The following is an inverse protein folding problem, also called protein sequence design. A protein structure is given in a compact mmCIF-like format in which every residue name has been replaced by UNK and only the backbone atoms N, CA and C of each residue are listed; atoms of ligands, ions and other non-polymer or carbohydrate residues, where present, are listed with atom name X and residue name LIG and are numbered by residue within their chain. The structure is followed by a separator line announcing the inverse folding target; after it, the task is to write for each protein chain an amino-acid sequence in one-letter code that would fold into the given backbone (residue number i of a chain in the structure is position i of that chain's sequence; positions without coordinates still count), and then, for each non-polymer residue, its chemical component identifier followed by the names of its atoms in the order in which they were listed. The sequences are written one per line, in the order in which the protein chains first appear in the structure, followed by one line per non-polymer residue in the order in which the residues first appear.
data_IF_090171380207
#
_entry.id   IF_090171380207
#
_cell.length_a   1.000
_cell.length_b   1.000
_cell.length_c   1.000
_cell.angle_alpha   90.00
_cell.angle_beta   90.00
_cell.angle_gamma   90.00
#
_symmetry.space_group_name_H-M   'P 1'
#
loop_
_entity.id
_entity.type
_entity.pdbx_description
1 polymer ?
#
# COMPACT_ATOMS: atom_id res chain seq x y z
N UNK A 1 -6.91 6.31 -12.86
CA UNK A 1 -6.49 6.64 -13.96
C UNK A 1 -5.80 5.28 -15.12
N UNK A 2 -6.06 4.25 -15.68
CA UNK A 2 -5.21 3.72 -16.39
C UNK A 2 -5.24 3.91 -17.54
N UNK A 3 -3.63 4.31 -17.66
CA UNK A 3 -2.89 4.86 -19.20
C UNK A 3 -3.06 3.60 -19.88
N UNK A 4 -4.18 3.65 -20.76
CA UNK A 4 -3.85 2.44 -22.18
C UNK A 4 -3.40 2.56 -23.04
N UNK A 5 -3.23 3.96 -23.78
CA UNK A 5 -2.61 4.86 -24.71
C UNK A 5 -1.23 5.91 -24.45
N UNK A 6 0.17 5.46 -24.68
CA UNK A 6 1.09 6.36 -24.70
C UNK A 6 0.76 7.77 -24.91
N UNK A 7 -0.10 7.68 -26.24
CA UNK A 7 -0.23 8.88 -27.08
C UNK A 7 -0.94 10.31 -26.08
N UNK A 8 -1.90 9.49 -25.33
CA UNK A 8 -2.34 10.53 -24.45
C UNK A 8 -1.41 11.11 -23.44
N UNK A 9 -0.86 10.37 -22.82
CA UNK A 9 0.16 11.23 -21.94
C UNK A 9 0.81 12.05 -22.84
N UNK A 10 1.41 11.55 -23.61
CA UNK A 10 2.54 12.34 -24.83
C UNK A 10 1.47 13.82 -25.05
N UNK A 11 0.68 13.85 -25.24
CA UNK A 11 -0.52 15.02 -26.11
C UNK A 11 -0.87 16.19 -24.55
N UNK A 12 -0.13 15.26 -23.50
CA UNK A 12 -0.88 16.19 -22.49
C UNK A 12 0.87 16.63 -21.89
N UNK A 13 1.70 16.06 -21.79
CA UNK A 13 2.54 16.44 -20.75
C UNK A 13 3.71 17.05 -21.77
N UNK A 14 3.96 16.77 -23.16
CA UNK A 14 4.92 16.97 -24.31
C UNK A 14 5.07 18.41 -24.13
N UNK A 15 6.24 19.07 -23.82
CA UNK A 15 5.98 20.44 -24.00
C UNK A 15 7.47 20.49 -25.09
N UNK A 16 7.12 21.53 -25.71
CA UNK A 16 8.26 21.95 -26.68
C UNK A 16 8.77 23.26 -26.37
N UNK A 17 9.70 23.68 -25.72
CA UNK A 17 10.59 24.10 -25.39
C UNK A 17 12.18 24.71 -25.93
N UNK A 18 12.58 26.05 -26.51
CA UNK A 18 13.16 26.07 -27.35
C UNK A 18 15.08 26.17 -26.63
N UNK A 19 14.72 25.88 -25.34
CA UNK A 19 16.24 25.32 -24.53
C UNK A 19 16.27 23.95 -24.25
N UNK A 20 15.18 22.77 -24.92
CA UNK A 20 14.63 21.76 -24.95
C UNK A 20 15.27 20.75 -26.29
N UNK A 21 16.17 21.02 -27.38
CA UNK A 21 16.14 21.21 -28.74
C UNK A 21 16.62 19.38 -28.71
N UNK A 22 16.08 19.05 -29.56
CA UNK A 22 16.00 17.68 -29.73
C UNK A 22 17.17 17.09 -30.99
N UNK A 23 18.30 16.51 -30.66
CA UNK A 23 19.54 16.60 -31.69
C UNK A 23 19.17 15.35 -32.03
N UNK A 24 19.54 15.09 -33.45
CA UNK A 24 19.79 14.17 -34.64
C UNK A 24 20.21 12.61 -34.20
N UNK A 25 20.96 12.97 -33.29
CA UNK A 25 21.20 11.55 -32.41
C UNK A 25 21.08 11.32 -30.80
N UNK A 26 20.14 11.94 -30.72
CA UNK A 26 19.73 11.63 -29.79
C UNK A 26 19.36 10.09 -28.84
N UNK A 27 19.54 9.39 -27.92
CA UNK A 27 19.45 8.07 -27.35
C UNK A 27 17.99 7.27 -27.37
N UNK A 28 17.09 7.93 -27.68
CA UNK A 28 15.99 7.83 -27.24
C UNK A 28 15.17 7.30 -29.13
N UNK A 29 14.55 5.63 -28.58
CA UNK A 29 13.83 5.13 -29.88
C UNK A 29 13.04 5.91 -29.88
N UNK A 30 12.21 6.78 -31.27
CA UNK A 30 11.01 7.00 -32.04
C UNK A 30 10.81 8.20 -31.44
N UNK A 31 11.52 9.54 -30.94
CA UNK A 31 12.02 10.63 -30.68
C UNK A 31 11.10 10.77 -29.14
N UNK A 32 10.94 10.10 -28.38
CA UNK A 32 9.98 9.80 -26.95
C UNK A 32 10.75 10.13 -26.23
N UNK A 33 10.95 10.83 -25.75
CA UNK A 33 11.46 11.78 -24.39
C UNK A 33 10.60 11.27 -23.25
N UNK A 34 10.59 10.05 -21.90
CA UNK A 34 10.43 9.88 -20.57
C UNK A 34 9.75 11.26 -20.15
N UNK A 35 10.42 12.46 -19.88
CA UNK A 35 10.02 13.35 -19.40
C UNK A 35 8.51 13.92 -19.80
N UNK A 36 8.46 14.02 -21.18
CA UNK A 36 6.87 14.13 -22.39
C UNK A 36 6.10 13.38 -21.69
N UNK A 37 5.96 12.31 -21.61
CA UNK A 37 5.30 11.12 -20.73
C UNK A 37 4.28 11.83 -19.00
N UNK A 38 5.27 12.29 -18.48
CA UNK A 38 4.52 12.90 -16.90
C UNK A 38 5.01 14.23 -16.88
N UNK A 39 4.39 15.31 -15.92
CA UNK A 39 4.56 16.33 -15.45
C UNK A 39 6.44 16.82 -14.93
N UNK A 40 7.43 15.85 -14.55
CA UNK A 40 8.32 16.11 -14.34
C UNK A 40 9.54 16.09 -15.30
N UNK A 41 9.80 17.63 -15.50
CA UNK A 41 11.19 17.67 -16.72
C UNK A 41 12.43 16.98 -16.11
N UNK A 42 13.13 16.73 -15.09
CA UNK A 42 14.28 16.72 -14.08
C UNK A 42 13.96 15.88 -13.50
N UNK A 43 14.54 14.05 -13.34
CA UNK A 43 13.55 13.10 -12.66
C UNK A 43 14.72 12.14 -12.55
N UNK A 44 14.78 11.19 -11.21
CA UNK A 44 16.00 10.29 -10.66
C UNK A 44 15.60 9.07 -11.82
N UNK A 45 17.06 8.41 -11.47
CA UNK A 45 16.62 6.92 -12.46
C UNK A 45 15.73 5.73 -11.76
N UNK A 46 14.45 5.90 -11.23
CA UNK A 46 13.77 5.17 -10.67
C UNK A 46 13.41 3.55 -11.17
N UNK A 47 13.74 3.67 -12.63
CA UNK A 47 13.52 2.08 -12.98
C UNK A 47 14.67 1.28 -12.84
N UNK A 48 15.92 2.07 -12.38
CA UNK A 48 17.45 1.30 -12.13
C UNK A 48 17.02 0.17 -10.92
N UNK A 49 16.59 1.12 -9.65
CA UNK A 49 16.23 -0.07 -9.06
C UNK A 49 15.43 -0.83 -8.95
N UNK A 50 14.30 -0.90 -9.84
CA UNK A 50 13.43 -2.03 -9.89
C UNK A 50 13.83 -2.86 -10.90
N UNK A 51 14.86 -2.30 -11.85
CA UNK A 51 15.07 -3.39 -12.90
C UNK A 51 16.22 -4.26 -12.05
N UNK A 52 17.00 -4.03 -11.38
CA UNK A 52 18.46 -4.17 -10.61
C UNK A 52 17.16 -5.06 -9.65
N UNK A 53 16.50 -5.36 -8.53
CA UNK A 53 15.27 -6.01 -8.04
C UNK A 53 15.25 -7.64 -8.58
N UNK A 54 14.54 -6.74 -9.48
CA UNK A 54 14.35 -8.44 -10.81
C UNK A 54 15.86 -9.08 -11.46
N UNK A 55 16.69 -8.10 -11.29
CA UNK A 55 17.63 -8.93 -11.88
C UNK A 55 18.49 -9.77 -10.86
N UNK A 56 18.45 -9.47 -10.27
CA UNK A 56 19.44 -10.17 -8.77
C UNK A 56 18.26 -11.17 -8.07
N UNK A 57 17.04 -10.62 -7.66
CA UNK A 57 15.90 -12.02 -7.15
C UNK A 57 15.53 -12.42 -8.13
N UNK A 58 14.85 -12.11 -9.25
CA UNK A 58 13.92 -12.70 -10.52
C UNK A 58 13.10 -13.32 -10.07
N UNK A 59 11.52 -12.76 -10.96
CA UNK A 59 10.31 -12.99 -10.97
C UNK A 59 9.43 -13.86 -9.95
N UNK A 60 10.10 -15.16 -9.75
CA UNK A 60 9.76 -16.38 -8.43
C UNK A 60 10.33 -16.09 -7.62
N UNK A 61 10.82 -15.43 -7.21
CA UNK A 61 11.64 -15.18 -5.91
C UNK A 61 10.82 -13.89 -5.17
N UNK A 62 10.28 -12.93 -5.82
CA UNK A 62 9.95 -11.71 -5.76
C UNK A 62 7.89 -12.18 -5.49
N UNK A 63 7.64 -13.25 -6.49
CA UNK A 63 6.01 -13.66 -6.60
C UNK A 63 6.23 -14.47 -5.06
N UNK A 64 7.16 -15.28 -4.75
CA UNK A 64 7.07 -16.26 -3.16
C UNK A 64 6.48 -14.67 -1.87
N UNK A 65 7.61 -14.16 -2.03
CA UNK A 65 7.61 -13.16 -1.02
C UNK A 65 6.26 -12.08 -0.80
N UNK A 66 5.92 -12.45 -2.00
CA UNK A 66 4.43 -11.69 -2.11
C UNK A 66 3.37 -12.60 -1.39
N UNK A 67 3.48 -13.94 -1.75
CA UNK A 67 2.54 -15.04 -1.26
C UNK A 67 2.85 -15.14 0.13
N UNK A 68 3.87 -15.44 0.79
CA UNK A 68 4.50 -15.37 1.92
C UNK A 68 3.80 -14.42 2.96
N UNK A 69 3.77 -13.20 2.54
CA UNK A 69 3.21 -11.99 3.22
C UNK A 69 1.83 -12.40 3.16
N UNK A 70 1.34 -12.57 2.19
CA UNK A 70 -0.24 -13.05 2.15
C UNK A 70 -0.43 -14.17 3.39
N UNK A 71 0.20 -15.28 3.43
CA UNK A 71 0.07 -16.30 4.07
C UNK A 71 -0.06 -15.62 5.78
N UNK A 72 0.98 -14.86 5.97
CA UNK A 72 1.27 -14.08 7.13
C UNK A 72 0.13 -13.46 7.62
N UNK A 73 -0.96 -12.79 6.53
CA UNK A 73 -2.08 -12.40 7.26
C UNK A 73 -2.86 -13.24 7.64
N UNK A 74 -2.95 -14.21 6.62
CA UNK A 74 -4.02 -15.18 6.57
C UNK A 74 -3.57 -16.05 7.89
N UNK A 75 -2.83 -16.15 8.69
CA UNK A 75 -1.77 -17.29 10.33
C UNK A 75 -2.31 -15.70 11.34
N UNK A 76 -2.11 -14.96 10.88
CA UNK A 76 -2.55 -13.95 11.90
C UNK A 76 -4.21 -13.55 11.82
N UNK A 77 -4.99 -13.68 11.00
CA UNK A 77 -6.60 -14.02 11.17
C UNK A 77 -6.78 -15.09 11.73
N UNK A 78 -6.15 -16.38 11.33
CA UNK A 78 -6.42 -17.45 12.23
C UNK A 78 -5.99 -17.18 13.54
N UNK A 79 -4.75 -16.35 14.35
CA UNK A 79 -4.72 -16.37 15.85
C UNK A 79 -5.76 -15.41 16.12
N UNK A 80 -6.60 -14.48 15.14
CA UNK A 80 -7.64 -13.75 15.87
C UNK A 80 -8.75 -14.28 15.89
N UNK A 81 -9.15 -15.27 14.79
CA UNK A 81 -10.20 -16.31 15.11
C UNK A 81 -10.19 -16.84 16.39
N UNK A 82 -9.25 -17.92 16.83
CA UNK A 82 -9.11 -18.10 18.06
C UNK A 82 -9.91 -17.25 19.27
N UNK A 83 -9.97 -16.02 19.22
CA UNK A 83 -10.12 -14.94 20.15
C UNK A 83 -11.87 -14.56 19.68
N UNK A 84 -12.57 -15.09 18.95
CA UNK A 84 -13.32 -13.98 18.37
C UNK A 84 -14.82 -13.85 19.28
N UNK A 85 -14.21 -14.17 20.55
CA UNK A 85 -15.18 -13.99 21.79
C UNK A 85 -15.19 -11.91 22.17
N UNK A 86 -14.14 -12.00 21.88
CA UNK A 86 -13.49 -10.62 21.95
C UNK A 86 -12.61 -9.81 20.79
N UNK A 87 -13.14 -10.55 19.74
CA UNK A 87 -11.90 -10.05 18.59
C UNK A 87 -12.83 -10.44 17.47
N UNK A 88 -13.17 -8.73 16.36
CA UNK A 88 -13.70 -9.34 15.30
C UNK A 88 -13.36 -8.77 14.06
N UNK A 89 -12.68 -9.86 13.18
CA UNK A 89 -11.76 -9.70 11.91
C UNK A 89 -13.57 -8.97 10.88
N UNK A 90 -13.06 -8.09 10.57
CA UNK A 90 -14.09 -6.57 9.93
C UNK A 90 -14.35 -7.04 8.14
N UNK A 91 -13.37 -7.90 7.40
CA UNK A 91 -13.53 -8.02 6.07
C UNK A 91 -12.96 -9.52 5.66
N UNK A 92 -13.45 -10.14 4.20
CA UNK A 92 -12.03 -11.00 3.92
C UNK A 92 -10.74 -10.25 3.85
N UNK A 93 -9.75 -11.07 4.08
CA UNK A 93 -8.55 -10.69 4.46
C UNK A 93 -8.17 -11.78 2.75
N UNK A 94 -7.71 -10.50 1.63
CA UNK A 94 -7.61 -10.79 0.21
C UNK A 94 -5.90 -10.55 -0.29
N UNK A 95 -5.62 -9.69 0.62
CA UNK A 95 -3.80 -10.27 0.50
C UNK A 95 -2.94 -9.58 1.65
N UNK A 96 -1.78 -8.69 1.77
CA UNK A 96 -1.39 -8.96 3.14
C UNK A 96 -2.03 -7.43 4.33
N UNK A 97 -3.41 -7.86 4.53
CA UNK A 97 -3.72 -6.59 5.23
C UNK A 97 -5.08 -7.18 5.91
N UNK A 98 -4.89 -6.63 7.23
CA UNK A 98 -6.05 -7.36 8.33
C UNK A 98 -6.39 -6.40 9.14
N UNK A 99 -7.72 -6.50 8.88
CA UNK A 99 -8.53 -5.35 10.03
C UNK A 99 -9.56 -6.10 10.92
N UNK A 100 -9.09 -5.68 11.69
CA UNK A 100 -10.09 -6.31 13.59
C UNK A 100 -9.99 -5.14 14.06
N UNK A 101 -10.98 -5.57 14.81
CA UNK A 101 -11.59 -4.51 16.25
C UNK A 101 -11.92 -5.67 17.37
N UNK A 102 -11.17 -5.17 18.28
CA UNK A 102 -11.46 -5.70 19.81
C UNK A 102 -12.72 -5.62 20.23
N UNK A 103 -14.07 -5.95 21.08
CA UNK A 103 -14.87 -5.76 21.88
C UNK A 103 -14.72 -6.57 23.36
N UNK A 104 -14.38 -6.10 24.03
CA UNK A 104 -14.58 -6.72 25.07
C UNK A 104 -15.96 -6.98 25.91
N UNK A 105 -16.32 -7.90 26.51
CA UNK A 105 -17.26 -8.75 26.94
C UNK A 105 -18.10 -7.98 28.05
N UNK A 106 -16.93 -6.53 28.62
CA UNK A 106 -17.64 -5.92 29.75
C UNK A 106 -17.99 -4.44 29.24
N UNK A 107 -17.37 -4.14 27.94
CA UNK A 107 -18.18 -3.37 26.87
C UNK A 107 -19.54 -3.67 26.60
N UNK A 108 -20.54 -2.67 26.61
CA UNK A 108 -21.54 -2.55 25.82
C UNK A 108 -21.85 -2.35 24.56
N UNK A 109 -21.90 -3.72 23.90
CA UNK A 109 -21.41 -4.05 22.21
C UNK A 109 -22.32 -3.02 21.28
N UNK A 110 -23.38 -2.34 21.86
CA UNK A 110 -24.22 -1.06 21.15
C UNK A 110 -23.64 -0.18 21.31
N UNK A 111 -22.48 0.17 22.40
CA UNK A 111 -21.67 1.82 22.09
C UNK A 111 -20.50 1.77 21.72
N UNK A 112 -20.73 1.85 20.44
CA UNK A 112 -19.55 1.94 19.51
C UNK A 112 -18.76 2.94 19.82
N UNK A 113 -19.04 4.12 20.92
CA UNK A 113 -18.19 5.58 21.00
C UNK A 113 -17.12 5.13 21.81
N UNK A 114 -17.35 4.30 22.87
CA UNK A 114 -16.50 3.44 24.12
C UNK A 114 -15.68 2.62 23.34
N UNK A 115 -16.05 1.59 22.58
CA UNK A 115 -15.36 0.91 21.77
C UNK A 115 -13.88 1.40 20.74
N UNK A 116 -14.83 2.57 20.33
CA UNK A 116 -13.71 3.39 19.26
C UNK A 116 -12.21 3.96 20.26
N UNK A 117 -13.01 4.43 21.60
CA UNK A 117 -12.27 4.65 22.45
C UNK A 117 -11.35 3.48 23.02
N UNK A 118 -11.64 2.64 23.45
CA UNK A 118 -10.76 1.72 23.92
C UNK A 118 -9.61 1.18 22.54
N UNK A 119 -10.36 1.33 21.26
CA UNK A 119 -9.64 0.21 20.55
C UNK A 119 -7.95 1.52 20.16
N UNK A 120 -8.64 2.90 20.32
CA UNK A 120 -7.65 4.02 20.43
C UNK A 120 -6.53 3.91 21.43
N UNK A 121 -6.66 4.10 22.76
CA UNK A 121 -5.76 3.43 23.63
C UNK A 121 -5.20 2.44 23.52
N UNK A 122 -5.74 1.50 22.96
CA UNK A 122 -5.09 0.01 22.45
C UNK A 122 -4.23 0.10 21.76
N UNK A 123 -4.75 1.18 20.81
CA UNK A 123 -3.30 0.88 19.90
C UNK A 123 -2.22 1.63 20.06
N UNK A 124 -2.69 3.04 20.92
CA UNK A 124 -1.65 3.75 21.56
C UNK A 124 -0.80 2.87 22.33
N UNK A 125 -0.69 2.25 23.40
CA UNK A 125 -0.25 1.16 24.53
C UNK A 125 0.62 0.26 23.55
N UNK A 126 -0.19 -0.14 22.36
CA UNK A 126 0.70 -1.13 21.51
C UNK A 126 2.16 -0.30 20.90
N UNK A 127 1.46 0.66 20.45
CA UNK A 127 2.97 1.88 19.80
C UNK A 127 3.82 1.88 20.86
N UNK A 128 3.47 2.80 22.19
CA UNK A 128 4.30 3.08 23.20
C UNK A 128 5.03 1.63 24.12
N UNK A 129 4.42 0.42 23.45
CA UNK A 129 5.67 -0.63 23.92
C UNK A 129 6.52 -0.95 23.38
N UNK A 130 6.84 -0.74 22.08
CA UNK A 130 7.61 -0.48 20.78
C UNK A 130 7.77 -1.74 20.28
N UNK A 131 6.12 -3.07 20.66
CA UNK A 131 6.69 -4.67 20.10
C UNK A 131 5.70 -4.21 18.32
N UNK A 132 4.70 -3.59 18.50
CA UNK A 132 4.54 -2.98 17.00
C UNK A 132 4.19 -2.06 16.59
N UNK A 133 4.08 -1.68 15.38
CA UNK A 133 3.49 -0.04 15.16
C UNK A 133 1.82 -0.44 13.96
N UNK A 134 1.11 -0.12 14.80
CA UNK A 134 -0.14 -0.69 14.05
C UNK A 134 -1.21 0.70 14.18
N UNK A 135 -1.68 0.79 12.85
CA UNK A 135 -2.22 1.98 12.66
C UNK A 135 -3.73 1.92 12.40
N UNK A 136 -4.58 2.79 13.12
CA UNK A 136 -5.73 2.66 12.84
C UNK A 136 -6.46 3.41 11.34
N UNK A 137 -7.63 2.70 10.93
CA UNK A 137 -8.10 2.97 9.92
C UNK A 137 -10.12 3.59 10.39
N UNK A 138 -10.53 3.96 9.13
CA UNK A 138 -11.81 4.25 9.73
C UNK A 138 -12.70 3.50 8.46
N UNK A 139 -13.33 2.35 8.99
CA UNK A 139 -14.22 1.99 7.80
C UNK A 139 -15.43 1.38 8.38
N UNK A 140 -16.76 1.41 7.29
CA UNK A 140 -17.79 1.47 7.55
C UNK A 140 -18.30 2.19 8.98
N UNK A 141 -17.96 3.03 9.00
CA UNK A 141 -18.00 3.79 10.29
C UNK A 141 -17.97 3.65 12.02
N UNK A 142 -16.83 2.73 11.36
CA UNK A 142 -16.10 2.32 12.84
C UNK A 142 -14.69 2.33 12.85
N UNK A 143 -13.94 2.33 13.96
CA UNK A 143 -12.66 2.94 13.94
C UNK A 143 -12.25 1.25 13.79
N UNK A 144 -10.78 0.76 13.12
CA UNK A 144 -10.69 -0.35 13.30
C UNK A 144 -8.90 -0.67 13.80
N UNK A 145 -8.73 -1.50 13.93
CA UNK A 145 -6.70 -1.53 13.47
C UNK A 145 -6.42 -2.18 12.53
N UNK A 146 -5.47 -2.12 12.17
CA UNK A 146 -5.19 -2.26 10.97
C UNK A 146 -3.50 -3.16 10.74
N UNK A 147 -3.14 -3.87 10.59
CA UNK A 147 -1.90 -4.19 10.24
C UNK A 147 -1.23 -5.02 8.94
N UNK A 148 -0.39 -4.63 8.26
CA UNK A 148 0.42 -4.64 7.03
C UNK A 148 1.21 -5.29 7.04
#
# INVERSE_FOLDING_TARGET
MRCRSCSHLHSTFAIHETYLMKTIRDFAPDDLWFCDLGPELSRSFRALKVWFTFKEHGIEKLGQKIADNCEQAQYFARLLEKHADIIHVLRPITLNIVNFRVIQKELDGDDHELIDQFNADLTQDVQMSGVASEWKSFIAKWDVLRIV
#
